data_IF_454151925972
#
_entry.id   IF_454151925972
#
_cell.length_a   1.000
_cell.length_b   1.000
_cell.length_c   1.000
_cell.angle_alpha   90.00
_cell.angle_beta   90.00
_cell.angle_gamma   90.00
#
_symmetry.space_group_name_H-M   'P 1'
#
loop_
_entity.id
_entity.type
_entity.pdbx_description
1 polymer ?
#
# COMPACT_ATOMS: atom_id res chain seq x y z
N UNK A 1 16.90 -5.48 17.80
CA UNK A 1 16.48 -4.18 18.01
C UNK A 1 15.20 -3.43 18.37
N UNK A 2 15.46 -1.90 18.89
CA UNK A 2 14.68 -1.79 18.70
C UNK A 2 13.97 -1.08 17.50
N UNK A 3 12.78 -0.43 17.69
CA UNK A 3 11.96 -0.01 16.11
C UNK A 3 12.90 1.50 15.75
N UNK A 4 13.28 2.34 17.05
CA UNK A 4 14.25 3.38 16.91
C UNK A 4 15.32 3.40 16.07
N UNK A 5 15.80 2.08 16.68
CA UNK A 5 17.40 1.23 15.73
C UNK A 5 17.03 1.28 15.01
N UNK A 6 15.92 0.50 14.30
CA UNK A 6 16.01 -0.14 13.14
C UNK A 6 15.75 1.06 11.98
N UNK A 7 14.99 2.16 12.40
CA UNK A 7 14.99 3.37 11.84
C UNK A 7 16.17 4.41 11.45
N UNK A 8 16.78 4.06 12.52
CA UNK A 8 17.99 5.14 12.72
C UNK A 8 19.51 4.06 12.11
N UNK A 9 19.03 2.82 11.76
CA UNK A 9 20.45 1.89 10.44
C UNK A 9 19.82 2.10 9.10
N UNK A 10 18.51 2.17 8.91
CA UNK A 10 17.98 2.46 7.50
C UNK A 10 18.34 4.09 6.79
N UNK A 11 18.77 3.80 6.01
CA UNK A 11 19.03 4.91 4.83
C UNK A 11 17.82 5.28 3.52
N UNK A 12 18.27 5.65 2.31
CA UNK A 12 17.77 6.05 1.29
C UNK A 12 18.47 5.53 0.11
N UNK A 13 18.80 4.29 0.17
CA UNK A 13 20.45 3.84 -0.77
C UNK A 13 19.94 4.11 -2.34
N UNK A 14 21.05 5.09 -3.18
CA UNK A 14 20.68 5.39 -4.69
C UNK A 14 21.22 4.34 -5.31
N UNK A 15 21.69 2.87 -4.37
CA UNK A 15 22.01 1.54 -5.32
C UNK A 15 21.77 0.28 -5.30
N UNK A 16 21.58 -0.73 -4.83
CA UNK A 16 20.92 -1.85 -5.14
C UNK A 16 22.45 -2.65 -5.09
N UNK A 17 22.31 -3.67 -4.92
CA UNK A 17 23.72 -5.05 -4.52
C UNK A 17 23.10 -5.76 -5.98
N UNK A 18 21.52 -5.97 -5.81
CA UNK A 18 21.28 -6.75 -6.95
C UNK A 18 20.86 -8.11 -6.51
N UNK A 19 21.02 -8.48 -5.00
CA UNK A 19 20.24 -9.54 -4.26
C UNK A 19 19.16 -9.50 -3.80
N UNK A 20 18.82 -10.87 -4.24
CA UNK A 20 17.43 -11.40 -3.58
C UNK A 20 17.00 -11.42 -2.58
N UNK A 21 15.88 -10.89 -1.85
CA UNK A 21 15.69 -10.99 -0.71
C UNK A 21 14.59 -12.37 -0.47
N UNK A 22 14.74 -12.87 0.59
CA UNK A 22 13.94 -14.26 1.34
C UNK A 22 12.77 -14.22 1.28
N UNK A 23 11.40 -14.69 0.51
CA UNK A 23 10.93 -14.73 0.60
C UNK A 23 9.72 -14.59 1.66
N UNK A 24 10.18 -14.91 3.19
CA UNK A 24 9.86 -14.97 4.73
C UNK A 24 10.11 -13.18 4.95
N UNK A 25 10.90 -12.62 4.20
CA UNK A 25 11.36 -10.82 4.51
C UNK A 25 10.26 -9.88 3.67
N UNK A 26 9.88 -10.30 2.63
CA UNK A 26 9.03 -9.70 1.38
C UNK A 26 7.39 -10.15 2.11
N UNK A 27 7.30 -11.53 2.75
CA UNK A 27 5.84 -11.99 3.44
C UNK A 27 5.77 -10.40 4.90
N UNK A 28 6.61 -10.69 5.40
CA UNK A 28 6.90 -9.90 6.39
C UNK A 28 6.32 -8.30 6.01
N UNK A 29 7.15 -7.71 5.28
CA UNK A 29 6.92 -6.35 4.87
C UNK A 29 5.50 -6.14 4.16
N UNK A 30 5.40 -7.38 3.76
CA UNK A 30 3.91 -6.98 2.86
C UNK A 30 2.95 -7.13 3.98
N UNK A 31 2.73 -8.11 4.81
CA UNK A 31 2.12 -8.06 6.04
C UNK A 31 1.62 -6.80 6.80
N UNK A 32 3.19 -6.25 7.22
CA UNK A 32 2.73 -5.07 7.57
C UNK A 32 2.18 -3.90 7.20
N UNK A 33 2.55 -3.60 5.56
CA UNK A 33 1.78 -3.02 5.14
C UNK A 33 0.50 -3.04 4.98
N UNK A 34 -0.01 -4.60 4.80
CA UNK A 34 -1.72 -4.80 4.92
C UNK A 34 -2.36 -4.28 6.38
N UNK A 35 -1.14 -4.49 7.25
CA UNK A 35 -2.06 -4.34 8.87
C UNK A 35 -2.02 -2.89 9.07
N UNK A 36 -1.57 -2.15 8.18
CA UNK A 36 -1.55 -0.68 8.03
C UNK A 36 -3.02 -0.22 7.78
N UNK A 37 -3.21 0.77 9.37
CA UNK A 37 -4.41 1.57 9.23
C UNK A 37 -4.67 2.51 8.23
N UNK A 38 -6.94 2.69 7.98
CA UNK A 38 -7.00 3.60 7.09
C UNK A 38 -8.14 3.91 7.19
N UNK A 39 -8.52 5.04 7.06
CA UNK A 39 -10.09 5.86 7.18
C UNK A 39 -10.58 4.70 7.01
N UNK A 40 -12.02 4.50 8.08
CA UNK A 40 -12.89 4.04 7.63
C UNK A 40 -12.86 1.65 7.52
N UNK A 41 -11.07 1.85 7.28
CA UNK A 41 -10.67 0.66 7.47
C UNK A 41 -10.79 0.40 5.70
N UNK A 42 -11.19 1.05 4.81
CA UNK A 42 -11.22 1.24 3.50
C UNK A 42 -10.08 0.78 2.73
N UNK A 43 -8.83 1.00 2.92
CA UNK A 43 -7.72 0.58 2.41
C UNK A 43 -7.54 1.42 0.71
N UNK A 44 -7.90 2.63 0.50
CA UNK A 44 -8.19 2.56 -0.88
C UNK A 44 -6.76 2.83 -2.03
N UNK A 45 -5.91 1.56 -1.81
CA UNK A 45 -4.93 1.38 -2.68
C UNK A 45 -4.63 -0.15 -3.02
N UNK A 46 -3.88 -0.21 -3.69
CA UNK A 46 -3.55 -1.85 -4.23
C UNK A 46 -1.95 -1.68 -4.33
N UNK A 47 -1.29 -2.49 -3.74
CA UNK A 47 0.48 -2.74 -3.49
C UNK A 47 0.53 -3.59 -4.44
N UNK A 48 1.30 -3.55 -5.86
CA UNK A 48 1.83 -4.21 -6.75
C UNK A 48 3.29 -5.02 -5.90
N UNK A 49 3.89 -6.17 -6.38
CA UNK A 49 4.94 -6.56 -5.89
C UNK A 49 5.40 -7.15 -7.28
N UNK A 50 6.67 -6.09 -8.45
CA UNK A 50 7.54 -6.62 -9.21
C UNK A 50 8.45 -6.77 -8.88
N UNK A 51 8.75 -8.22 -9.66
CA UNK A 51 9.98 -9.03 -9.89
C UNK A 51 10.54 -9.22 -11.20
N UNK A 52 9.79 -9.15 -12.20
CA UNK A 52 9.99 -9.32 -13.67
C UNK A 52 10.90 -8.42 -14.24
N UNK A 53 11.90 -8.83 -14.68
CA UNK A 53 13.11 -7.46 -14.88
C UNK A 53 12.78 -6.83 -16.17
N UNK A 54 11.86 -7.04 -17.02
CA UNK A 54 11.71 -6.26 -18.71
C UNK A 54 11.11 -5.60 -17.91
N UNK A 55 9.99 -5.91 -17.15
CA UNK A 55 8.73 -4.56 -16.58
C UNK A 55 9.95 -3.88 -15.67
N UNK A 56 10.37 -4.26 -14.83
CA UNK A 56 11.67 -3.19 -14.08
C UNK A 56 12.55 -1.94 -15.27
N UNK A 57 12.55 -2.88 -16.06
CA UNK A 57 13.70 -1.97 -17.00
C UNK A 57 12.56 -0.72 -17.59
N UNK A 58 11.55 -1.37 -17.85
CA UNK A 58 10.78 -0.36 -18.12
C UNK A 58 10.15 0.75 -17.31
N UNK A 59 10.27 0.41 -16.39
CA UNK A 59 9.35 1.12 -15.20
C UNK A 59 10.51 2.27 -15.04
N UNK A 60 12.06 1.78 -15.06
CA UNK A 60 13.51 2.64 -14.48
C UNK A 60 13.14 3.82 -15.23
N UNK A 61 12.82 3.63 -17.26
CA UNK A 61 12.73 4.41 -18.29
C UNK A 61 11.87 5.99 -17.79
N UNK A 62 10.69 5.29 -16.93
CA UNK A 62 9.73 6.60 -16.37
C UNK A 62 9.87 7.53 -15.27
N UNK A 63 10.90 6.77 -14.65
CA UNK A 63 10.90 6.98 -12.95
C UNK A 63 12.69 7.23 -13.02
N UNK A 64 12.81 8.52 -14.35
CA UNK A 64 14.15 9.71 -13.84
C UNK A 64 15.78 8.76 -14.21
N UNK A 65 15.24 7.25 -14.75
CA UNK A 65 16.84 6.57 -14.75
C UNK A 65 17.30 5.72 -13.44
N UNK A 66 16.16 5.79 -12.53
CA UNK A 66 16.95 5.13 -11.14
C UNK A 66 17.16 4.14 -11.09
N UNK A 67 18.50 3.95 -10.65
CA UNK A 67 18.86 2.38 -11.28
C UNK A 67 18.98 1.56 -9.61
N UNK A 68 18.17 1.65 -8.83
CA UNK A 68 17.77 1.13 -7.75
C UNK A 68 16.22 0.90 -8.50
N UNK A 69 15.84 1.10 -9.18
CA UNK A 69 14.53 0.70 -9.65
C UNK A 69 14.62 -0.54 -10.56
N UNK A 70 16.06 -1.11 -11.22
CA UNK A 70 16.39 -2.38 -11.64
C UNK A 70 17.01 -3.67 -11.02
N UNK A 71 18.02 -2.31 -10.32
CA UNK A 71 18.62 -3.32 -9.15
C UNK A 71 18.28 -3.96 -7.67
N UNK A 72 17.26 -3.35 -7.72
CA UNK A 72 16.18 -3.89 -6.62
C UNK A 72 15.79 -5.94 -6.67
N UNK A 73 15.72 -6.23 -5.70
CA UNK A 73 14.70 -7.73 -5.37
C UNK A 73 13.31 -7.85 -5.92
N UNK A 74 12.67 -6.73 -5.13
CA UNK A 74 11.44 -6.27 -5.58
C UNK A 74 10.82 -5.08 -5.69
N UNK A 75 10.15 -4.04 -6.57
CA UNK A 75 9.58 -3.01 -6.68
C UNK A 75 7.96 -3.39 -5.90
N UNK A 76 8.15 -2.38 -4.73
CA UNK A 76 6.90 -2.21 -4.28
C UNK A 76 5.92 -0.60 -4.80
N UNK A 77 4.80 -0.97 -5.62
CA UNK A 77 3.91 0.50 -6.05
C UNK A 77 2.80 0.53 -5.52
N UNK A 78 2.85 1.41 -4.52
CA UNK A 78 1.48 1.90 -4.52
C UNK A 78 0.68 2.53 -4.82
N UNK A 79 -0.30 1.87 -5.20
CA UNK A 79 -1.42 2.57 -6.43
C UNK A 79 -2.98 3.01 -5.32
N UNK A 80 -3.05 4.07 -5.47
CA UNK A 80 -3.58 4.79 -4.31
C UNK A 80 -5.26 4.74 -5.29
N UNK A 81 -6.73 4.56 -4.65
CA UNK A 81 -7.65 5.08 -5.90
C UNK A 81 -7.94 6.43 -6.25
N UNK A 82 -8.60 6.75 -7.27
CA UNK A 82 -8.61 7.99 -7.84
C UNK A 82 -9.84 8.77 -7.64
N UNK A 83 -10.59 7.73 -6.72
CA UNK A 83 -11.71 8.65 -6.29
C UNK A 83 -12.70 7.22 -5.51
N UNK A 84 -13.84 7.28 -4.35
CA UNK A 84 -14.48 6.22 -4.07
C UNK A 84 -15.73 6.29 -4.33
N UNK A 85 -16.34 5.06 -5.55
CA UNK A 85 -17.02 4.84 -5.88
C UNK A 85 -17.85 3.51 -4.66
N UNK A 86 -19.42 3.60 -5.32
CA UNK A 86 -20.10 2.68 -4.40
C UNK A 86 -19.83 1.51 -4.12
N UNK A 87 -19.32 0.86 -6.00
CA UNK A 87 -18.68 -0.52 -6.24
C UNK A 87 -17.60 -0.81 -5.32
N UNK A 88 -16.59 0.06 -5.38
CA UNK A 88 -15.25 -0.10 -4.76
C UNK A 88 -15.28 -0.08 -3.14
N UNK A 89 -15.82 0.50 -2.55
CA UNK A 89 -16.81 0.62 -1.29
C UNK A 89 -17.00 -0.55 -1.04
N UNK A 90 -18.38 -0.68 -1.31
CA UNK A 90 -18.96 -2.06 -1.28
C UNK A 90 -18.47 -3.04 -1.23
N UNK A 91 -17.77 -3.69 -2.13
CA UNK A 91 -16.48 -4.40 -2.26
C UNK A 91 -15.71 -4.51 -1.01
N UNK A 92 -15.20 -3.78 -0.50
CA UNK A 92 -14.27 -3.57 0.79
C UNK A 92 -15.33 -3.73 1.70
N UNK A 93 -16.13 -3.47 2.16
CA UNK A 93 -17.38 -3.91 3.53
C UNK A 93 -18.04 -5.40 3.26
N UNK A 94 -18.57 -5.59 2.05
CA UNK A 94 -18.66 -6.86 1.58
C UNK A 94 -17.56 -8.17 1.92
N UNK A 95 -16.73 -7.48 1.77
CA UNK A 95 -15.11 -8.55 1.77
C UNK A 95 -14.83 -8.75 3.39
N UNK A 96 -15.31 -7.65 4.23
CA UNK A 96 -14.83 -7.45 5.42
C UNK A 96 -16.20 -7.86 6.47
N UNK A 97 -17.75 -7.87 5.41
CA UNK A 97 -18.56 -8.56 6.65
C UNK A 97 -18.26 -10.54 5.78
N UNK A 98 -17.77 -10.68 4.71
CA UNK A 98 -17.69 -12.32 5.02
C UNK A 98 -16.53 -12.55 5.95
N UNK A 99 -15.32 -12.09 5.87
CA UNK A 99 -14.41 -11.98 6.84
C UNK A 99 -14.79 -12.58 8.54
N UNK A 100 -15.71 -11.47 8.68
CA UNK A 100 -16.40 -11.66 9.71
C UNK A 100 -17.58 -12.83 10.11
N UNK A 101 -18.39 -13.17 9.29
CA UNK A 101 -19.76 -14.38 8.70
C UNK A 101 -20.55 -13.50 9.39
N UNK A 102 -20.69 -12.09 8.71
CA UNK A 102 -21.95 -11.11 8.87
C UNK A 102 -22.41 -10.76 7.46
N UNK A 103 -23.67 -10.47 7.55
CA UNK A 103 -24.44 -10.37 6.77
C UNK A 103 -24.10 -8.92 6.58
N UNK A 104 -24.38 -8.89 4.34
CA UNK A 104 -23.18 -7.44 4.21
C UNK A 104 -24.59 -6.19 4.29
N UNK A 105 -25.59 -6.16 4.62
CA UNK A 105 -26.33 -5.35 5.27
C UNK A 105 -26.09 -4.78 6.57
N UNK A 106 -25.38 -5.59 7.05
CA UNK A 106 -24.48 -4.43 8.81
C UNK A 106 -23.96 -3.70 8.41
N UNK A 107 -23.58 -3.25 6.95
CA UNK A 107 -22.64 -1.91 6.96
C UNK A 107 -23.24 -0.98 5.73
N UNK A 108 -24.55 -1.17 5.75
CA UNK A 108 -25.36 -0.04 4.58
C UNK A 108 -25.28 1.39 4.99
N UNK A 109 -25.74 1.40 6.55
CA UNK A 109 -25.90 2.46 6.82
C UNK A 109 -24.52 3.71 7.04
N UNK A 110 -23.52 2.19 7.46
CA UNK A 110 -22.47 3.43 7.34
C UNK A 110 -21.56 2.98 6.25
N UNK A 111 -21.65 2.33 5.13
CA UNK A 111 -21.01 2.46 3.49
C UNK A 111 -21.95 4.30 3.05
N UNK A 112 -23.72 4.04 2.81
CA UNK A 112 -24.08 5.17 3.22
C UNK A 112 -23.83 6.58 3.64
N UNK A 113 -23.42 6.43 4.84
CA UNK A 113 -23.15 7.49 5.55
C UNK A 113 -21.53 8.24 4.66
N UNK A 114 -20.75 6.93 4.65
CA UNK A 114 -19.17 7.72 3.67
C UNK A 114 -19.44 8.12 2.54
N UNK A 115 -19.96 7.78 1.80
CA UNK A 115 -20.36 8.04 0.61
C UNK A 115 -20.86 9.50 0.00
N UNK A 116 -22.00 9.40 1.11
CA UNK A 116 -22.59 10.61 1.54
C UNK A 116 -21.41 12.18 1.95
N UNK A 117 -20.43 11.37 2.95
CA UNK A 117 -19.41 12.38 3.07
C UNK A 117 -18.37 12.94 2.16
N UNK A 118 -18.30 11.60 1.29
CA UNK A 118 -17.28 12.06 0.51
C UNK A 118 -17.43 12.68 -1.45
N UNK A 119 -18.42 12.26 -1.74
CA UNK A 119 -19.30 12.71 -2.84
C UNK A 119 -19.23 14.24 -3.14
N UNK A 120 -19.75 14.77 -2.30
CA UNK A 120 -19.75 16.23 -2.01
C UNK A 120 -18.32 17.28 -2.23
N UNK A 121 -17.23 16.63 -2.05
CA UNK A 121 -15.78 17.15 -1.79
C UNK A 121 -14.86 17.09 -3.02
N UNK A 122 -15.79 15.91 -4.13
CA UNK A 122 -15.54 16.30 -5.11
C UNK A 122 -13.82 15.05 -5.45
N UNK A 123 -13.48 14.87 -6.77
CA UNK A 123 -12.91 13.75 -7.04
C UNK A 123 -11.34 14.09 -7.04
N UNK A 124 -11.29 15.06 -6.94
CA UNK A 124 -9.27 15.72 -6.28
C UNK A 124 -9.20 15.43 -4.76
N UNK A 125 -10.25 15.93 -4.36
CA UNK A 125 -9.62 15.51 -2.62
C UNK A 125 -9.84 13.69 -2.42
N UNK A 126 -11.12 13.48 -3.28
CA UNK A 126 -11.15 11.72 -3.15
C UNK A 126 -10.17 10.69 -3.69
N UNK A 127 -9.20 11.15 -4.30
CA UNK A 127 -8.04 10.92 -4.63
C UNK A 127 -6.63 11.21 -4.07
N UNK A 128 -6.24 12.41 -3.50
CA UNK A 128 -5.93 12.98 -2.46
C UNK A 128 -6.10 12.21 -1.13
N UNK A 129 -7.02 11.89 -0.46
CA UNK A 129 -7.62 11.38 0.35
C UNK A 129 -7.15 9.70 0.56
N UNK A 130 -7.20 9.50 -0.56
CA UNK A 130 -6.50 8.37 -1.08
C UNK A 130 -5.00 7.42 -0.67
N UNK A 131 -4.63 8.37 -1.52
CA UNK A 131 -3.07 8.63 -1.27
C UNK A 131 -2.35 8.74 -0.04
N UNK A 132 -3.31 9.43 0.56
CA UNK A 132 -2.68 9.66 2.20
C UNK A 132 -3.10 8.55 2.86
N UNK A 133 -3.81 7.54 2.15
CA UNK A 133 -3.98 6.48 3.34
C UNK A 133 -2.83 5.00 2.96
N UNK A 134 -2.40 5.20 1.44
CA UNK A 134 -1.69 4.53 0.81
C UNK A 134 0.13 4.75 1.60
N UNK A 135 0.05 6.60 1.60
CA UNK A 135 1.40 6.84 2.22
C UNK A 135 1.54 6.29 3.92
N UNK A 136 0.22 5.74 4.53
CA UNK A 136 0.50 5.37 6.14
C UNK A 136 0.66 3.53 5.70
N UNK A 137 0.37 2.74 4.64
CA UNK A 137 0.63 1.49 4.64
C UNK A 137 2.19 1.89 3.74
N UNK A 138 2.78 2.61 3.11
CA UNK A 138 4.22 2.49 2.63
C UNK A 138 5.42 2.77 3.25
N UNK A 139 4.73 3.54 4.84
CA UNK A 139 5.55 3.56 5.89
C UNK A 139 5.36 2.66 6.91
N UNK A 140 4.56 1.90 6.89
CA UNK A 140 4.63 0.37 7.55
C UNK A 140 5.85 -0.17 7.01
N UNK A 141 5.40 -0.23 5.58
CA UNK A 141 6.15 -1.31 4.36
C UNK A 141 8.11 -0.92 5.17
N UNK A 142 8.10 0.24 5.00
CA UNK A 142 9.51 1.04 5.29
C UNK A 142 9.67 0.47 6.75
N UNK A 143 9.46 0.36 7.76
CA UNK A 143 9.52 0.35 8.73
C UNK A 143 9.77 -1.12 9.38
N UNK A 144 8.92 -1.93 8.45
CA UNK A 144 9.25 -3.48 8.31
C UNK A 144 10.39 -3.58 8.10
N UNK A 145 10.67 -2.93 6.71
CA UNK A 145 12.01 -3.13 5.78
C UNK A 145 13.00 -3.42 6.90
N UNK A 146 13.29 -1.72 7.23
CA UNK A 146 14.19 -1.72 8.39
C UNK A 146 14.57 -3.13 9.23
N UNK A 147 13.16 -3.12 10.15
CA UNK A 147 13.47 -4.32 11.23
C UNK A 147 13.95 -5.75 10.40
N UNK A 148 13.69 -5.57 9.09
CA UNK A 148 14.45 -7.04 8.27
C UNK A 148 15.55 -7.03 7.62
N UNK A 149 16.01 -5.75 8.06
CA UNK A 149 17.42 -5.55 7.48
C UNK A 149 17.24 -5.85 5.93
N UNK A 150 16.40 -4.67 4.80
CA UNK A 150 16.18 -4.60 3.74
C UNK A 150 16.46 -3.73 3.24
#
# INVERSE_FOLDING_TARGET
MSLLEDLQWRYAAKKMNGEQIPQEKLDYILEAARLAPSSSGLQPYKVFVISNRELLAKIKDVAWGQSQVIDCSHLLVFAAWDGYSNERVSEVFNYTMDERGLPHSTMDDYKNNILGLYEPLGKEWQADHAAKQSYISFAMAIAAAAEQKV
#
